data_IF_190903119611
#
_entry.id   IF_190903119611
#
_cell.length_a   1.000
_cell.length_b   1.000
_cell.length_c   1.000
_cell.angle_alpha   90.00
_cell.angle_beta   90.00
_cell.angle_gamma   90.00
#
_symmetry.space_group_name_H-M   'P 1'
#
loop_
_entity.id
_entity.type
_entity.pdbx_description
1 polymer ?
#
# COMPACT_ATOMS: atom_id res chain seq x y z
N UNK A 1 22.94 -11.06 -37.95
CA UNK A 1 23.58 -12.05 -36.28
C UNK A 1 23.50 -13.30 -36.68
N UNK A 2 22.53 -13.93 -36.66
CA UNK A 2 22.41 -15.49 -36.74
C UNK A 2 23.23 -16.15 -38.25
N UNK A 3 23.02 -15.38 -38.70
CA UNK A 3 23.28 -15.89 -40.23
C UNK A 3 25.23 -15.38 -40.36
N UNK A 4 25.59 -14.79 -39.32
CA UNK A 4 27.16 -14.29 -39.23
C UNK A 4 27.76 -15.15 -38.36
N UNK A 5 27.34 -15.82 -37.03
CA UNK A 5 28.11 -16.25 -35.75
C UNK A 5 27.68 -17.58 -36.42
N UNK A 6 27.29 -18.20 -37.14
CA UNK A 6 27.29 -19.85 -36.96
C UNK A 6 26.62 -20.59 -35.68
N UNK A 7 26.82 -21.67 -35.15
CA UNK A 7 25.86 -22.35 -34.47
C UNK A 7 26.73 -22.00 -33.10
N UNK A 8 26.44 -20.83 -32.12
CA UNK A 8 27.00 -20.95 -31.18
C UNK A 8 25.54 -21.08 -29.84
N UNK A 9 26.31 -21.72 -28.53
CA UNK A 9 25.70 -22.03 -27.47
C UNK A 9 24.83 -20.86 -27.04
N UNK A 10 23.44 -20.68 -26.51
CA UNK A 10 22.50 -20.29 -25.71
C UNK A 10 23.05 -19.69 -24.71
N UNK A 11 23.87 -19.53 -23.61
CA UNK A 11 25.08 -18.71 -23.00
C UNK A 11 25.65 -17.42 -23.73
N UNK A 12 26.40 -17.79 -25.05
CA UNK A 12 27.17 -17.02 -25.67
C UNK A 12 26.17 -16.29 -26.41
N UNK A 13 24.95 -16.49 -26.98
CA UNK A 13 24.06 -15.58 -27.58
C UNK A 13 23.35 -14.78 -26.71
N UNK A 14 23.43 -15.13 -25.06
CA UNK A 14 22.90 -14.36 -24.55
C UNK A 14 23.51 -12.99 -24.01
N UNK A 15 24.72 -13.50 -23.86
CA UNK A 15 26.11 -12.74 -23.73
C UNK A 15 26.22 -11.51 -24.65
N UNK A 16 26.28 -11.80 -25.67
CA UNK A 16 26.00 -11.11 -27.06
C UNK A 16 25.15 -9.81 -27.04
N UNK A 17 23.97 -10.57 -26.60
CA UNK A 17 22.98 -9.63 -26.58
C UNK A 17 22.86 -8.64 -25.50
N UNK A 18 23.25 -9.08 -24.36
CA UNK A 18 23.14 -8.48 -23.09
C UNK A 18 24.66 -7.36 -23.40
N UNK A 19 25.76 -7.77 -23.79
CA UNK A 19 26.42 -6.27 -24.64
C UNK A 19 26.18 -5.39 -25.45
N UNK A 20 25.50 -6.13 -26.28
CA UNK A 20 24.80 -5.17 -27.04
C UNK A 20 23.53 -3.92 -26.97
N UNK A 21 23.02 -4.96 -26.25
CA UNK A 21 21.60 -3.95 -25.75
C UNK A 21 20.96 -3.65 -24.62
N UNK A 22 21.85 -4.25 -23.14
CA UNK A 22 22.04 -3.72 -21.67
C UNK A 22 23.11 -2.59 -21.73
N UNK A 23 22.91 -1.61 -22.60
CA UNK A 23 23.67 -0.58 -22.23
C UNK A 23 23.33 -0.03 -21.28
N UNK A 24 24.03 0.91 -20.63
CA UNK A 24 23.61 2.40 -19.43
C UNK A 24 21.92 3.01 -19.96
N UNK A 25 22.27 3.32 -20.86
CA UNK A 25 20.81 3.96 -21.13
C UNK A 25 19.52 2.73 -21.49
N UNK A 26 19.92 1.73 -21.81
CA UNK A 26 18.87 0.39 -21.50
C UNK A 26 18.49 0.61 -19.78
N UNK A 27 19.79 0.31 -19.08
CA UNK A 27 19.68 0.23 -17.35
C UNK A 27 18.48 1.41 -16.90
N UNK A 28 19.12 2.30 -17.45
CA UNK A 28 18.71 3.73 -16.69
C UNK A 28 17.08 3.75 -17.12
N UNK A 29 16.30 3.48 -18.44
CA UNK A 29 15.11 3.12 -18.91
C UNK A 29 14.36 1.91 -17.84
N UNK A 30 15.31 1.06 -17.35
CA UNK A 30 14.61 0.03 -16.84
C UNK A 30 14.42 0.33 -15.81
N UNK A 31 14.95 0.85 -14.96
CA UNK A 31 14.85 1.91 -13.42
C UNK A 31 14.29 2.74 -13.29
N UNK A 32 14.19 3.83 -14.31
CA UNK A 32 12.96 4.67 -14.16
C UNK A 32 11.80 3.59 -14.38
N UNK A 33 11.83 3.06 -15.63
CA UNK A 33 10.15 1.96 -15.69
C UNK A 33 9.91 1.68 -14.75
N UNK A 34 10.43 1.18 -13.68
CA UNK A 34 10.26 0.34 -12.29
C UNK A 34 10.01 1.63 -11.15
N UNK A 35 10.86 2.78 -11.25
CA UNK A 35 10.83 3.73 -10.13
C UNK A 35 9.48 4.50 -9.80
N UNK A 36 9.52 4.36 -11.43
CA UNK A 36 8.11 5.60 -11.82
C UNK A 36 6.69 4.90 -11.86
N UNK A 37 6.72 3.99 -12.29
CA UNK A 37 5.75 2.77 -11.81
C UNK A 37 4.84 2.54 -10.57
N UNK A 38 3.96 3.35 -10.01
CA UNK A 38 3.22 2.54 -9.07
C UNK A 38 1.93 2.28 -9.44
N UNK A 39 1.47 0.91 -8.46
CA UNK A 39 0.31 0.41 -8.60
C UNK A 39 -0.80 0.69 -8.25
N UNK A 40 -1.77 0.94 -9.28
CA UNK A 40 -3.02 1.53 -9.73
C UNK A 40 -4.03 0.62 -9.59
N UNK A 41 -4.92 0.90 -8.41
CA UNK A 41 -5.96 -0.92 -8.53
C UNK A 41 -6.97 -0.63 -9.57
N UNK A 42 -7.30 0.57 -10.40
CA UNK A 42 -8.26 0.92 -10.90
C UNK A 42 -7.92 0.54 -12.52
N UNK A 43 -6.65 0.50 -13.03
CA UNK A 43 -5.83 0.42 -14.22
C UNK A 43 -4.86 -0.94 -14.40
N UNK A 44 -4.72 -1.29 -12.94
CA UNK A 44 -3.64 -2.52 -13.46
C UNK A 44 -4.26 -3.63 -12.70
N UNK A 45 -3.85 -4.72 -13.05
CA UNK A 45 -4.27 -6.12 -13.03
C UNK A 45 -2.83 -6.67 -11.66
N UNK A 46 -2.99 -6.96 -10.84
CA UNK A 46 -2.13 -7.46 -9.61
C UNK A 46 -0.96 -7.87 -10.23
N UNK A 47 -1.63 -9.84 -10.83
CA UNK A 47 -0.59 -10.66 -11.12
C UNK A 47 0.08 -10.25 -12.33
N UNK A 48 -0.20 -9.54 -12.92
CA UNK A 48 0.55 -8.91 -14.49
C UNK A 48 1.16 -7.93 -13.95
N UNK A 49 0.90 -6.80 -13.47
CA UNK A 49 1.45 -6.44 -12.92
C UNK A 49 2.97 -6.55 -11.76
N UNK A 50 2.40 -7.19 -10.73
CA UNK A 50 3.89 -7.78 -10.15
C UNK A 50 4.65 -8.58 -11.09
N UNK A 51 4.14 -9.86 -11.86
CA UNK A 51 5.10 -10.12 -12.69
C UNK A 51 6.06 -9.39 -13.42
N UNK A 52 5.54 -8.65 -13.89
CA UNK A 52 6.28 -7.66 -14.45
C UNK A 52 7.61 -6.14 -14.18
N UNK A 53 7.07 -6.19 -12.68
CA UNK A 53 7.86 -5.72 -11.76
C UNK A 53 9.15 -6.51 -11.74
N UNK A 54 8.75 -7.56 -11.03
CA UNK A 54 10.11 -8.82 -10.94
C UNK A 54 10.43 -8.93 -12.27
N UNK A 55 9.86 -8.94 -13.29
CA UNK A 55 11.18 -9.42 -14.50
C UNK A 55 12.09 -8.34 -14.62
N UNK A 56 11.62 -6.73 -14.28
CA UNK A 56 12.42 -5.79 -14.69
C UNK A 56 13.95 -5.61 -13.48
N UNK A 57 13.07 -5.52 -12.07
CA UNK A 57 14.06 -5.84 -10.89
C UNK A 57 14.91 -7.33 -11.50
N UNK A 58 15.09 -8.42 -11.47
CA UNK A 58 15.75 -10.01 -12.10
C UNK A 58 16.44 -9.68 -13.20
N UNK A 59 15.90 -8.95 -14.43
CA UNK A 59 16.56 -8.32 -15.96
C UNK A 59 18.03 -7.13 -14.99
N UNK A 60 17.63 -6.31 -14.49
CA UNK A 60 18.27 -5.76 -13.30
C UNK A 60 19.44 -5.76 -12.55
N UNK A 61 18.77 -6.90 -11.42
CA UNK A 61 19.53 -7.64 -10.48
C UNK A 61 19.62 -9.08 -10.44
N UNK A 62 20.07 -9.74 -11.15
CA UNK A 62 19.61 -11.33 -11.37
C UNK A 62 20.64 -11.81 -10.44
N UNK A 63 20.99 -11.22 -9.36
CA UNK A 63 21.36 -12.12 -7.97
C UNK A 63 21.08 -11.58 -6.52
N UNK A 64 19.77 -10.58 -6.77
CA UNK A 64 18.84 -10.58 -5.89
C UNK A 64 18.00 -11.44 -4.97
N UNK A 65 18.08 -11.75 -3.77
CA UNK A 65 17.12 -12.83 -3.19
C UNK A 65 15.71 -12.76 -3.16
N UNK A 66 15.28 -13.13 -3.77
CA UNK A 66 13.44 -13.52 -3.92
C UNK A 66 12.51 -12.51 -2.66
N UNK A 67 13.32 -12.76 -1.50
CA UNK A 67 12.51 -11.93 -0.27
C UNK A 67 13.02 -9.98 -0.84
N UNK A 68 14.11 -9.93 -0.92
CA UNK A 68 14.44 -8.41 -1.70
C UNK A 68 13.55 -8.13 -3.01
N UNK A 69 13.60 -8.90 -3.49
CA UNK A 69 12.61 -8.43 -4.82
C UNK A 69 11.16 -8.10 -4.29
N UNK A 70 10.54 -8.82 -3.54
CA UNK A 70 9.24 -8.81 -3.26
C UNK A 70 9.48 -7.66 -2.15
N UNK A 71 9.83 -7.02 -1.31
CA UNK A 71 10.20 -6.29 -0.73
C UNK A 71 10.44 -4.82 -1.71
N UNK A 72 11.11 -5.10 -2.84
CA UNK A 72 11.06 -3.41 -3.56
C UNK A 72 9.66 -3.96 -4.43
N UNK A 73 9.00 -4.99 -4.50
CA UNK A 73 7.83 -4.49 -5.47
C UNK A 73 6.55 -4.19 -4.96
N UNK A 74 6.96 -4.69 -3.25
CA UNK A 74 5.58 -4.02 -2.34
C UNK A 74 5.47 -2.34 -1.90
N UNK A 75 6.84 -1.80 -2.11
CA UNK A 75 7.15 -0.47 -2.06
C UNK A 75 6.52 0.47 -2.99
N UNK A 76 6.60 -0.05 -4.09
CA UNK A 76 5.60 0.16 -5.47
C UNK A 76 4.58 0.31 -5.61
N UNK A 77 4.02 -0.54 -4.49
CA UNK A 77 2.35 -0.46 -3.97
C UNK A 77 1.82 0.61 -3.46
N UNK A 78 2.71 0.91 -1.97
CA UNK A 78 2.51 2.52 -1.62
C UNK A 78 1.35 2.26 -0.86
N UNK A 79 1.97 2.88 0.39
CA UNK A 79 0.47 3.47 0.95
C UNK A 79 -0.15 2.41 2.34
N UNK A 80 -1.73 2.33 2.05
CA UNK A 80 -2.51 1.38 2.84
C UNK A 80 -2.13 0.01 1.97
N UNK A 81 -1.81 -0.03 0.50
CA UNK A 81 -2.16 -1.39 -0.10
C UNK A 81 -0.68 -1.74 0.29
N UNK A 82 0.19 -1.57 0.55
CA UNK A 82 2.02 -2.28 1.01
C UNK A 82 1.45 -2.62 2.45
N UNK A 83 0.92 -1.81 3.20
CA UNK A 83 0.57 -1.94 4.77
C UNK A 83 -0.11 -3.17 4.63
N UNK A 84 -1.45 -3.06 4.06
CA UNK A 84 -2.46 -4.48 3.88
C UNK A 84 -1.58 -5.99 3.46
N UNK A 85 -0.90 -5.80 2.67
CA UNK A 85 -0.57 -6.90 1.59
C UNK A 85 0.45 -7.16 2.39
N UNK A 86 1.69 -6.44 3.39
CA UNK A 86 2.47 -6.65 4.73
C UNK A 86 2.09 -7.97 5.90
N UNK A 87 1.10 -7.13 6.00
CA UNK A 87 -0.29 -7.63 7.30
C UNK A 87 -0.33 -9.13 7.01
N UNK A 88 -0.61 -9.41 5.70
CA UNK A 88 -0.63 -10.55 5.19
C UNK A 88 0.29 -12.04 5.11
N UNK A 89 1.30 -11.12 4.59
CA UNK A 89 2.64 -11.71 3.93
C UNK A 89 3.64 -12.31 4.78
N UNK A 90 3.23 -12.90 6.01
CA UNK A 90 4.69 -13.53 6.83
C UNK A 90 5.88 -13.69 6.03
N UNK A 91 7.02 -13.05 6.01
CA UNK A 91 8.45 -13.75 5.20
C UNK A 91 9.16 -15.09 6.01
N UNK A 92 9.07 -15.97 5.32
CA UNK A 92 9.37 -16.36 3.35
C UNK A 92 7.96 -16.33 3.16
N UNK A 93 8.04 -15.48 2.09
CA UNK A 93 6.30 -15.77 1.24
C UNK A 93 6.66 -15.79 -0.01
N UNK A 94 5.77 -16.98 -0.62
CA UNK A 94 5.75 -16.99 -2.05
C UNK A 94 5.10 -16.31 -3.16
N UNK A 95 5.71 -15.34 -4.68
CA UNK A 95 4.82 -14.71 -5.43
C UNK A 95 3.48 -14.90 -5.86
N UNK A 96 3.06 -16.53 -5.50
CA UNK A 96 1.69 -16.71 -5.65
C UNK A 96 1.03 -16.14 -4.60
N UNK A 97 1.19 -16.31 -3.48
CA UNK A 97 0.65 -15.31 -1.95
C UNK A 97 0.95 -14.20 -2.21
N UNK A 98 1.78 -13.29 -2.25
CA UNK A 98 2.03 -11.91 -2.86
C UNK A 98 0.98 -11.61 -3.60
N UNK A 99 0.51 -12.29 -5.11
CA UNK A 99 -0.37 -11.77 -6.04
C UNK A 99 -1.84 -12.52 -5.23
N UNK A 100 -1.81 -13.27 -5.02
CA UNK A 100 -3.55 -13.89 -4.19
C UNK A 100 -4.04 -12.81 -3.34
N UNK A 101 -2.82 -12.13 -2.14
CA UNK A 101 -3.04 -11.28 -1.31
C UNK A 101 -3.17 -9.88 -2.12
N UNK A 102 -2.52 -9.38 -2.89
CA UNK A 102 -2.73 -8.09 -3.56
C UNK A 102 -4.07 -8.57 -3.90
N UNK A 103 -4.79 -9.68 -4.89
CA UNK A 103 -6.01 -10.05 -5.81
C UNK A 103 -6.88 -9.65 -4.65
N UNK A 104 -6.64 -9.87 -3.47
CA UNK A 104 -8.20 -10.37 -2.62
C UNK A 104 -8.10 -8.86 -2.28
N UNK A 105 -7.26 -8.46 -1.42
CA UNK A 105 -7.20 -6.48 -0.69
C UNK A 105 -7.79 -5.86 -2.24
N UNK A 106 -6.92 -6.37 -3.26
CA UNK A 106 -7.99 -4.87 -4.38
C UNK A 106 -9.35 -5.44 -4.92
N UNK A 107 -9.89 -6.35 -4.75
CA UNK A 107 -11.41 -7.16 -5.30
C UNK A 107 -12.33 -6.91 -3.61
N UNK A 108 -11.94 -6.91 -2.79
CA UNK A 108 -13.04 -7.13 -1.76
C UNK A 108 -12.72 -5.87 -0.98
N UNK A 109 -11.69 -5.51 -0.33
CA UNK A 109 -11.66 -4.39 0.58
C UNK A 109 -11.44 -2.79 -0.14
N UNK A 110 -11.11 -3.08 -1.79
CA UNK A 110 -10.97 -1.47 -2.29
C UNK A 110 -10.03 -0.79 -1.91
N UNK A 111 -9.11 -1.39 -0.80
CA UNK A 111 -8.14 -0.14 -0.07
C UNK A 111 -7.05 -0.13 -1.19
N UNK A 112 -6.68 1.66 -1.09
CA UNK A 112 -6.03 2.42 -1.84
C UNK A 112 -6.11 2.83 -3.23
N UNK A 113 -8.08 2.33 -3.90
CA UNK A 113 -8.79 3.23 -4.70
C UNK A 113 -8.39 5.20 -4.25
N UNK A 114 -7.95 5.41 -5.21
CA UNK A 114 -8.31 6.90 -5.11
C UNK A 114 -9.58 7.58 -5.47
N UNK A 115 -10.32 7.65 -4.17
CA UNK A 115 -11.50 7.97 -4.28
C UNK A 115 -11.41 9.42 -4.42
N UNK A 116 -11.88 10.16 -5.74
CA UNK A 116 -12.44 11.45 -6.31
C UNK A 116 -12.75 12.24 -5.54
N UNK A 117 -11.92 13.02 -4.59
CA UNK A 117 -12.56 13.65 -3.87
C UNK A 117 -13.09 14.91 -4.60
N UNK A 118 -14.48 15.05 -5.64
CA UNK A 118 -14.63 16.67 -6.06
C UNK A 118 -14.21 17.73 -5.41
N UNK A 119 -13.38 18.66 -5.97
CA UNK A 119 -12.69 19.99 -5.63
C UNK A 119 -14.26 20.45 -4.88
N UNK A 120 -13.96 20.76 -3.54
CA UNK A 120 -15.21 21.75 -2.83
C UNK A 120 -14.35 22.80 -3.27
N UNK A 121 -15.38 23.10 -3.96
CA UNK A 121 -15.79 24.97 -4.58
C UNK A 121 -16.17 25.30 -3.62
N UNK A 122 -14.88 26.30 -3.22
CA UNK A 122 -15.41 27.23 -2.26
C UNK A 122 -15.34 28.53 -2.70
N UNK A 123 -16.79 28.88 -3.35
CA UNK A 123 -17.16 30.03 -3.52
C UNK A 123 -18.29 30.20 -3.15
N UNK A 124 -17.58 31.15 -1.75
CA UNK A 124 -18.24 32.71 -0.92
C UNK A 124 -19.14 32.81 -1.70
N UNK A 125 -20.60 32.94 -1.81
CA UNK A 125 -21.42 33.62 -2.28
C UNK A 125 -22.59 34.06 -0.91
N UNK A 126 -23.13 34.72 -0.11
CA UNK A 126 -23.41 34.63 1.20
C UNK A 126 -25.24 34.46 1.49
N UNK A 127 -25.65 33.45 1.72
CA UNK A 127 -26.93 33.63 2.23
C UNK A 127 -26.63 33.08 4.10
N UNK A 128 -26.42 33.64 5.36
CA UNK A 128 -26.79 33.52 6.57
C UNK A 128 -27.75 32.33 7.10
N UNK A 129 -27.53 30.65 6.73
CA UNK A 129 -28.41 29.71 7.31
C UNK A 129 -28.32 29.95 8.91
N UNK A 130 -28.98 29.83 9.67
CA UNK A 130 -29.41 29.47 11.04
C UNK A 130 -28.37 28.76 11.90
N UNK A 131 -27.55 29.45 12.51
CA UNK A 131 -26.65 28.04 12.82
C UNK A 131 -27.46 27.85 14.09
N UNK A 132 -28.18 27.11 14.21
CA UNK A 132 -28.43 25.95 15.40
C UNK A 132 -27.46 25.78 16.16
N UNK A 133 -27.03 26.00 16.68
CA UNK A 133 -25.85 25.45 18.00
C UNK A 133 -27.05 24.68 18.79
N UNK A 134 -26.61 22.96 18.69
CA UNK A 134 -26.93 22.50 18.79
C UNK A 134 -25.67 21.91 20.08
N UNK A 135 -26.07 23.16 21.44
CA UNK A 135 -25.61 22.94 22.64
C UNK A 135 -25.83 21.96 23.23
N UNK A 136 -24.90 20.55 22.89
CA UNK A 136 -24.88 19.68 23.66
C UNK A 136 -24.89 20.16 25.10
N UNK A 137 -25.76 20.46 25.46
CA UNK A 137 -26.19 20.21 27.10
C UNK A 137 -26.10 19.29 27.85
N UNK A 138 -24.78 18.38 27.56
CA UNK A 138 -24.56 17.09 28.65
C UNK A 138 -24.88 17.56 30.17
N UNK A 139 -26.26 16.80 30.19
CA UNK A 139 -26.19 16.88 31.90
C UNK A 139 -24.89 16.21 32.40
N UNK A 140 -24.88 17.00 33.76
CA UNK A 140 -23.63 16.52 34.47
C UNK A 140 -23.63 15.11 34.77
N UNK A 141 -22.60 14.50 34.03
CA UNK A 141 -22.45 12.99 34.74
C UNK A 141 -22.32 12.98 36.34
N UNK A 142 -23.85 11.82 36.35
CA UNK A 142 -23.01 11.90 37.78
C UNK A 142 -23.31 10.11 38.12
N UNK A 143 -22.12 10.33 39.45
CA UNK A 143 -22.20 8.62 39.78
C UNK A 143 -23.43 7.91 39.80
N UNK A 144 -22.66 6.59 39.39
CA UNK A 144 -24.08 5.71 39.28
C UNK A 144 -24.65 4.79 40.37
N UNK A 145 -23.75 5.13 41.77
CA UNK A 145 -23.50 4.60 43.09
C UNK A 145 -24.53 5.33 43.84
N UNK A 146 -23.99 6.82 43.96
CA UNK A 146 -25.10 7.69 45.02
C UNK A 146 -25.19 9.05 44.17
N UNK A 147 -26.08 8.41 42.33
CA UNK A 147 -26.16 10.09 42.04
C UNK A 147 -25.75 11.42 42.12
N UNK A 148 -24.37 11.35 42.58
CA UNK A 148 -23.99 12.53 43.40
C UNK A 148 -23.41 13.52 41.43
N UNK A 149 -23.08 14.18 41.80
CA UNK A 149 -22.24 15.02 40.32
C UNK A 149 -20.86 15.32 41.25
N UNK A 150 -20.69 15.32 42.25
CA UNK A 150 -19.71 15.56 43.38
C UNK A 150 -18.10 14.66 42.26
N UNK A 151 -18.29 13.17 42.14
CA UNK A 151 -17.65 12.17 41.63
C UNK A 151 -18.23 11.61 40.27
N UNK A 152 -17.18 10.80 40.01
CA UNK A 152 -17.63 9.89 38.82
C UNK A 152 -17.67 8.20 39.64
N UNK A 153 -18.58 7.75 38.93
CA UNK A 153 -18.64 6.10 39.44
C UNK A 153 -17.31 5.19 39.76
N UNK A 154 -16.03 5.71 39.09
CA UNK A 154 -15.11 4.82 39.10
C UNK A 154 -14.14 6.06 40.04
N UNK A 155 -14.04 6.92 40.93
CA UNK A 155 -13.59 7.63 42.03
C UNK A 155 -14.81 7.84 42.99
N UNK A 156 -15.87 6.66 43.26
CA UNK A 156 -16.34 6.78 44.09
C UNK A 156 -16.01 6.27 45.48
N UNK A 157 -15.96 7.21 46.70
CA UNK A 157 -15.37 6.85 48.02
C UNK A 157 -16.06 5.66 48.40
N UNK A 158 -15.24 4.17 48.25
CA UNK A 158 -15.75 2.81 48.45
C UNK A 158 -15.64 3.37 50.32
N UNK A 159 -17.01 2.72 50.80
CA UNK A 159 -17.38 3.03 52.76
C UNK A 159 -16.16 2.57 53.33
N UNK A 160 -15.33 2.96 54.29
CA UNK A 160 -14.51 3.24 54.70
C UNK A 160 -15.33 3.64 56.06
N UNK A 161 -16.48 2.93 56.77
CA UNK A 161 -16.83 2.43 57.91
C UNK A 161 -17.03 1.24 58.56
N UNK A 162 -15.96 0.50 59.02
CA UNK A 162 -16.26 -0.06 60.33
C UNK A 162 -17.49 -0.85 60.81
N UNK A 163 -17.43 -2.38 60.33
CA UNK A 163 -17.72 -3.82 61.71
C UNK A 163 -16.89 -4.93 61.01
#
# INVERSE_FOLDING_TARGET
>A
MRQDHGKHSWPWWKEQIISKWANNSWRFKMENSFEEVIFNIERDRPMSWFLKQKDRLTALHPYMSETMVHKRILIRCGGDLEHAIRGRCIEPCSIQYYINSMEDITTRTKTGRNWYKPPMDNKTSGKPIPKTNKSHDKAPLKCHKYGSTSHLGNTCPKQESMR
#
